data_IF_544033437273
#
_entry.id   IF_544033437273
#
_cell.length_a   1.000
_cell.length_b   1.000
_cell.length_c   1.000
_cell.angle_alpha   90.00
_cell.angle_beta   90.00
_cell.angle_gamma   90.00
#
_symmetry.space_group_name_H-M   'P 1'
#
loop_
_entity.id
_entity.type
_entity.pdbx_description
1 polymer ?
#
# COMPACT_ATOMS: atom_id res chain seq x y z
N UNK A 1 -4.46 2.04 2.96
CA UNK A 1 -4.73 0.47 3.47
C UNK A 1 -3.71 1.06 4.40
N UNK A 2 -4.54 -0.24 5.79
CA UNK A 2 -3.61 -0.78 6.68
C UNK A 2 -2.80 -1.38 6.83
N UNK A 3 -1.94 -1.27 8.03
CA UNK A 3 -0.34 -1.65 8.31
C UNK A 3 -0.84 -3.42 8.23
N UNK A 4 0.41 -4.02 7.66
CA UNK A 4 0.63 -5.14 6.88
C UNK A 4 0.20 -6.17 8.15
N UNK A 5 0.09 -6.29 9.41
CA UNK A 5 -0.18 -6.83 10.50
C UNK A 5 -1.71 -6.87 10.86
N UNK A 6 -2.37 -5.62 10.77
CA UNK A 6 -3.59 -5.55 10.94
C UNK A 6 -4.48 -5.79 9.82
N UNK A 7 -4.34 -5.92 8.72
CA UNK A 7 -4.58 -6.38 7.47
C UNK A 7 -4.55 -7.92 7.39
N UNK A 8 -3.50 -8.09 7.74
CA UNK A 8 -3.18 -9.90 7.49
C UNK A 8 -3.85 -10.80 8.61
N UNK A 9 -4.05 -10.40 9.65
CA UNK A 9 -4.72 -10.84 11.07
C UNK A 9 -6.05 -10.94 10.50
N UNK A 10 -6.95 -9.69 10.05
CA UNK A 10 -8.47 -9.30 9.43
C UNK A 10 -8.53 -10.31 8.70
N UNK A 11 -7.57 -10.41 7.06
CA UNK A 11 -7.77 -11.47 6.15
C UNK A 11 -7.89 -12.99 6.40
N UNK A 12 -7.23 -13.01 7.71
CA UNK A 12 -7.02 -14.40 7.97
C UNK A 12 -7.96 -15.41 8.86
N UNK A 13 -8.56 -13.98 9.78
CA UNK A 13 -10.24 -14.38 10.39
C UNK A 13 -11.22 -14.75 9.31
N UNK A 14 -11.00 -13.79 7.97
CA UNK A 14 -11.92 -14.43 7.49
C UNK A 14 -12.01 -15.72 6.81
N UNK A 15 -11.13 -15.90 6.40
CA UNK A 15 -11.02 -17.03 5.42
C UNK A 15 -10.41 -18.14 5.97
N UNK A 16 -10.58 -18.55 7.36
CA UNK A 16 -10.38 -19.40 8.82
C UNK A 16 -12.13 -19.58 9.18
N UNK A 17 -12.93 -18.80 8.96
CA UNK A 17 -14.30 -18.46 9.38
C UNK A 17 -14.91 -19.15 7.58
N UNK A 18 -14.39 -18.60 7.07
CA UNK A 18 -14.86 -19.19 5.82
C UNK A 18 -14.86 -20.61 5.69
N UNK A 19 -13.44 -21.21 5.90
CA UNK A 19 -13.10 -22.31 6.25
C UNK A 19 -13.69 -23.68 6.48
N UNK A 20 -13.97 -23.45 7.80
CA UNK A 20 -14.65 -23.72 9.33
C UNK A 20 -16.19 -24.53 8.51
N UNK A 21 -16.94 -23.16 8.03
CA UNK A 21 -18.13 -23.53 7.32
C UNK A 21 -18.20 -24.64 5.84
N UNK A 22 -17.05 -24.79 5.04
CA UNK A 22 -17.11 -25.93 4.30
C UNK A 22 -16.57 -27.59 4.92
N UNK A 23 -15.14 -26.69 5.59
CA UNK A 23 -14.40 -28.21 6.13
C UNK A 23 -13.57 -28.10 7.40
N UNK A 24 -13.86 -28.64 8.17
CA UNK A 24 -12.88 -28.29 9.47
C UNK A 24 -11.48 -28.56 8.65
N UNK A 25 -10.70 -27.61 8.66
CA UNK A 25 -9.13 -27.46 9.22
C UNK A 25 -8.75 -28.06 10.30
N UNK A 26 -7.26 -28.55 9.71
CA UNK A 26 -6.58 -28.93 10.89
C UNK A 26 -5.46 -27.92 11.51
N UNK A 27 -5.11 -27.86 12.72
CA UNK A 27 -4.31 -26.75 13.48
C UNK A 27 -3.02 -26.59 12.65
N UNK A 28 -2.89 -27.35 11.92
CA UNK A 28 -1.58 -26.99 11.11
C UNK A 28 -1.58 -26.41 9.57
N UNK A 29 -3.01 -26.43 8.74
CA UNK A 29 -3.53 -26.14 8.01
C UNK A 29 -3.55 -24.59 8.32
N UNK A 30 -4.78 -24.29 9.28
CA UNK A 30 -4.62 -23.15 9.73
C UNK A 30 -3.38 -22.34 9.94
N UNK A 31 -2.46 -22.52 10.79
CA UNK A 31 -0.59 -22.38 10.88
C UNK A 31 -0.28 -21.66 9.40
N UNK A 32 -0.22 -22.54 8.30
CA UNK A 32 0.03 -22.53 6.95
C UNK A 32 -0.73 -21.39 6.21
N UNK A 33 -1.92 -21.42 6.33
CA UNK A 33 -2.92 -20.38 5.95
C UNK A 33 -2.26 -18.61 6.45
N UNK A 34 -2.52 -18.89 7.73
CA UNK A 34 -1.64 -17.47 8.59
C UNK A 34 -0.40 -17.15 8.06
N UNK A 35 0.47 -17.87 8.10
CA UNK A 35 2.15 -17.54 7.50
C UNK A 35 1.74 -17.16 6.07
N UNK A 36 0.99 -17.88 5.22
CA UNK A 36 0.53 -17.27 3.56
C UNK A 36 0.39 -16.16 3.64
N UNK A 37 -0.89 -15.95 4.42
CA UNK A 37 -1.78 -14.27 4.08
C UNK A 37 -0.60 -13.17 4.59
N UNK A 38 0.31 -13.88 5.80
CA UNK A 38 1.25 -12.70 6.20
C UNK A 38 2.38 -12.18 5.31
N UNK A 39 2.86 -13.54 5.29
CA UNK A 39 3.91 -13.25 4.01
C UNK A 39 3.69 -12.72 2.54
N UNK A 40 2.38 -12.62 1.95
CA UNK A 40 1.77 -11.79 0.49
C UNK A 40 1.57 -10.85 0.91
N UNK A 41 1.01 -10.00 2.68
CA UNK A 41 0.90 -8.87 2.96
C UNK A 41 2.29 -8.12 3.24
N UNK A 42 3.50 -8.69 3.68
CA UNK A 42 4.58 -7.91 4.19
C UNK A 42 4.88 -7.85 2.43
N UNK A 43 5.24 -8.38 1.75
CA UNK A 43 5.69 -8.88 0.29
C UNK A 43 4.79 -7.35 -0.35
N UNK A 44 3.74 -7.18 -0.72
CA UNK A 44 2.53 -5.86 -0.89
C UNK A 44 3.11 -4.40 -0.31
N UNK A 45 3.69 -4.51 0.58
CA UNK A 45 4.03 -4.05 2.00
C UNK A 45 5.52 -3.10 1.21
N UNK A 46 6.35 -4.10 0.72
CA UNK A 46 7.20 -3.75 0.25
C UNK A 46 7.42 -2.42 -0.69
N UNK A 47 7.94 -1.46 -0.96
CA UNK A 47 8.20 0.02 -1.58
C UNK A 47 8.78 -0.97 -3.08
N UNK A 48 9.18 -1.45 -3.09
CA UNK A 48 9.57 -2.23 -4.23
C UNK A 48 8.52 -3.06 -5.07
N UNK A 49 7.54 -3.72 -4.39
CA UNK A 49 6.51 -4.06 -4.96
C UNK A 49 5.61 -2.97 -5.54
N UNK A 50 5.81 -2.12 -4.72
CA UNK A 50 4.93 -0.52 -5.53
C UNK A 50 5.47 0.17 -6.83
N UNK A 51 6.81 0.59 -6.24
CA UNK A 51 7.93 0.79 -7.26
C UNK A 51 7.96 0.00 -8.90
N UNK A 52 7.84 -1.23 -8.78
CA UNK A 52 7.84 -1.75 -10.11
C UNK A 52 6.43 -1.76 -10.46
N UNK A 53 5.24 -1.06 -10.02
CA UNK A 53 4.04 -1.07 -10.75
C UNK A 53 3.87 0.16 -10.79
N UNK A 54 4.86 0.94 -11.24
CA UNK A 54 4.34 2.69 -10.99
C UNK A 54 3.35 3.60 -9.95
N UNK A 55 3.24 2.78 -8.55
CA UNK A 55 2.90 3.76 -8.23
C UNK A 55 4.00 4.72 -7.01
N UNK A 56 4.75 4.74 -7.69
CA UNK A 56 6.08 5.83 -7.31
C UNK A 56 6.75 6.01 -8.48
N UNK A 57 7.44 7.23 -8.81
CA UNK A 57 8.28 7.13 -9.77
C UNK A 57 9.54 6.96 -9.78
N UNK A 58 10.21 6.66 -8.01
CA UNK A 58 11.43 6.57 -8.35
C UNK A 58 11.85 6.03 -6.84
N UNK A 59 13.00 5.34 -6.12
CA UNK A 59 12.82 5.10 -5.37
C UNK A 59 14.33 5.88 -4.32
N UNK A 60 14.29 6.66 -3.68
CA UNK A 60 16.01 7.38 -3.65
C UNK A 60 16.82 7.29 -2.36
N UNK A 61 17.77 7.50 -2.16
CA UNK A 61 18.39 7.57 -0.58
C UNK A 61 17.46 9.09 0.22
N UNK A 62 17.83 8.94 1.52
CA UNK A 62 16.76 9.87 1.98
C UNK A 62 17.56 11.21 1.87
N UNK A 63 19.03 11.02 2.42
CA UNK A 63 19.92 12.56 2.48
C UNK A 63 19.52 13.12 0.69
N UNK A 64 19.31 12.25 -0.45
CA UNK A 64 19.12 13.22 -1.84
C UNK A 64 17.89 13.76 -1.92
N UNK A 65 17.30 13.75 -0.93
CA UNK A 65 15.63 14.19 -1.20
C UNK A 65 15.24 15.59 -1.93
N UNK A 66 16.48 16.52 -0.72
CA UNK A 66 16.84 18.00 -1.09
C UNK A 66 17.00 17.97 -2.30
N UNK A 67 17.85 17.69 -3.15
CA UNK A 67 18.27 17.90 -4.45
C UNK A 67 17.64 17.52 -4.96
N UNK A 68 16.64 16.07 -5.50
CA UNK A 68 15.83 15.60 -6.14
C UNK A 68 14.33 16.66 -6.33
N UNK A 69 13.80 17.32 -5.04
CA UNK A 69 12.82 18.54 -4.85
C UNK A 69 13.69 19.40 -5.89
N UNK A 70 14.67 20.40 -5.11
CA UNK A 70 15.27 21.62 -5.76
C UNK A 70 14.69 21.30 -7.95
N UNK A 71 15.45 19.81 -7.95
CA UNK A 71 15.33 19.55 -9.78
C UNK A 71 13.56 19.83 -10.06
N UNK A 72 13.18 18.48 -9.55
CA UNK A 72 11.54 18.88 -9.54
C UNK A 72 11.06 20.59 -9.92
N UNK A 73 11.55 21.52 -8.44
CA UNK A 73 10.95 22.57 -8.77
C UNK A 73 10.81 23.42 -10.23
N UNK A 74 12.39 23.19 -10.43
CA UNK A 74 13.27 23.36 -11.35
C UNK A 74 11.81 23.55 -12.57
N UNK A 75 11.58 22.28 -12.93
CA UNK A 75 10.56 21.64 -13.87
C UNK A 75 8.55 22.13 -13.64
N UNK A 76 8.76 22.07 -12.32
CA UNK A 76 7.32 22.76 -12.29
C UNK A 76 7.12 24.31 -12.10
N UNK A 77 8.29 25.22 -11.92
CA UNK A 77 8.25 26.36 -12.01
C UNK A 77 7.49 27.35 -13.21
N UNK A 78 6.98 26.29 -14.20
CA UNK A 78 6.37 26.99 -15.35
C UNK A 78 4.99 27.92 -14.76
N UNK A 79 4.91 29.15 -16.13
CA UNK A 79 3.44 29.84 -15.47
C UNK A 79 1.97 28.95 -15.16
N UNK A 80 1.37 29.05 -14.21
CA UNK A 80 0.71 28.04 -14.10
C UNK A 80 -0.76 28.65 -15.20
N UNK A 81 -1.27 27.00 -15.27
CA UNK A 81 -2.55 27.29 -16.37
C UNK A 81 -3.34 28.54 -15.78
N UNK A 82 -4.03 29.40 -16.47
CA UNK A 82 -5.22 30.19 -15.65
C UNK A 82 -6.25 29.21 -15.74
N UNK A 83 -6.36 28.86 -14.40
CA UNK A 83 -7.15 27.96 -13.78
C UNK A 83 -8.11 28.12 -12.79
N UNK A 84 -8.96 28.44 -11.93
CA UNK A 84 -9.80 28.60 -11.05
C UNK A 84 -9.53 26.66 -9.80
N UNK A 85 -9.04 27.19 -8.99
CA UNK A 85 -8.62 26.30 -7.78
C UNK A 85 -10.96 25.82 -7.71
N UNK A 86 -11.39 24.88 -7.68
CA UNK A 86 -12.60 24.66 -7.63
C UNK A 86 -12.82 23.49 -6.39
N UNK A 87 -13.01 23.94 -5.17
CA UNK A 87 -13.24 22.80 -4.20
C UNK A 87 -14.13 21.61 -3.88
N UNK A 88 -15.05 22.17 -4.81
CA UNK A 88 -16.09 21.19 -5.05
C UNK A 88 -17.17 21.35 -3.74
N UNK A 89 -18.30 20.29 -3.38
CA UNK A 89 -19.26 20.68 -1.97
C UNK A 89 -17.72 20.16 -0.93
N UNK A 90 -18.16 21.23 0.12
CA UNK A 90 -17.55 20.37 1.46
C UNK A 90 -18.71 19.91 2.08
N UNK A 91 -18.98 18.73 2.59
CA UNK A 91 -19.69 18.34 3.51
C UNK A 91 -19.31 18.96 5.06
N UNK A 92 -20.15 19.58 5.84
CA UNK A 92 -19.81 19.74 6.75
C UNK A 92 -20.77 18.84 8.24
#
# INVERSE_FOLDING_TARGET
VMGAAQASDTVFAILARARERDKKSSPEELEELRATVKKNYEEQTDIRYGAARGWVDAIIQPHETRDVLIHLLQYVSRPLPKARFHTGVIQV
#
